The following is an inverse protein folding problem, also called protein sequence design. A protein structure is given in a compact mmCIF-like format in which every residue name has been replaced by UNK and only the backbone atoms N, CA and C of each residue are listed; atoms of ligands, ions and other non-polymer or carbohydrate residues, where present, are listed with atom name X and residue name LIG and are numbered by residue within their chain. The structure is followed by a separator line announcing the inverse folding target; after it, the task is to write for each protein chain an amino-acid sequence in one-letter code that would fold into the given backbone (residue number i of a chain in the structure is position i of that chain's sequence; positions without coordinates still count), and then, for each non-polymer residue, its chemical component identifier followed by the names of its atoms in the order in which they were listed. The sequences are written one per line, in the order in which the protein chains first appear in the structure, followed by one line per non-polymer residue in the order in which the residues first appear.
data_IF_719005656888
#
_entry.id   IF_719005656888
#
_cell.length_a   1.000
_cell.length_b   1.000
_cell.length_c   1.000
_cell.angle_alpha   90.00
_cell.angle_beta   90.00
_cell.angle_gamma   90.00
#
_symmetry.space_group_name_H-M   'P 1'
#
loop_
_entity.id
_entity.type
_entity.pdbx_description
1 polymer ?
#
# COMPACT_ATOMS: atom_id res chain seq x y z
N UNK A 1 16.15 41.91 59.13
CA UNK A 1 16.84 41.20 57.85
C UNK A 1 15.50 40.08 57.27
N UNK A 2 14.89 40.90 56.43
CA UNK A 2 13.64 40.09 55.81
C UNK A 2 13.89 39.06 54.51
N UNK A 3 13.86 38.13 54.84
CA UNK A 3 14.47 37.01 54.15
C UNK A 3 13.29 36.59 52.54
N UNK A 4 13.02 36.81 51.83
CA UNK A 4 12.07 36.77 50.78
C UNK A 4 12.49 35.86 49.52
N UNK A 5 11.53 35.00 50.08
CA UNK A 5 11.38 33.51 49.25
C UNK A 5 10.67 33.70 47.66
N UNK A 6 11.69 33.90 46.78
CA UNK A 6 11.34 34.07 45.47
C UNK A 6 10.44 32.62 44.99
N UNK A 7 9.28 31.68 44.74
CA UNK A 7 8.97 30.58 44.00
C UNK A 7 8.69 30.93 42.53
N UNK A 8 9.91 30.00 41.74
CA UNK A 8 9.75 30.01 40.54
C UNK A 8 8.74 29.36 40.47
N UNK A 9 7.73 29.93 39.30
CA UNK A 9 7.02 28.61 38.85
C UNK A 9 7.40 28.11 37.10
N UNK A 10 7.98 27.22 37.39
CA UNK A 10 8.53 26.70 36.21
C UNK A 10 7.37 25.70 35.47
N UNK A 11 6.62 26.62 33.89
CA UNK A 11 5.91 26.12 33.17
C UNK A 11 6.48 25.35 32.52
N UNK A 12 6.12 23.75 32.58
CA UNK A 12 6.14 22.52 31.67
C UNK A 12 5.34 23.11 30.60
N UNK A 13 5.90 23.43 29.28
CA UNK A 13 5.28 23.24 28.30
C UNK A 13 5.33 21.40 27.77
N UNK A 14 4.09 21.05 27.66
CA UNK A 14 3.95 19.83 27.65
C UNK A 14 3.80 19.97 25.48
N UNK A 15 4.53 19.33 25.55
CA UNK A 15 5.10 19.28 24.24
C UNK A 15 3.99 18.13 23.59
N UNK A 16 2.86 18.01 23.15
CA UNK A 16 2.03 17.42 22.32
C UNK A 16 3.14 17.14 21.41
N UNK A 17 3.63 15.64 21.45
CA UNK A 17 4.04 15.01 20.39
C UNK A 17 2.95 14.79 18.82
N UNK A 18 3.33 15.42 17.86
CA UNK A 18 2.33 14.99 16.85
C UNK A 18 2.26 13.78 16.21
N UNK A 19 1.79 12.98 17.01
CA UNK A 19 1.40 11.31 16.00
C UNK A 19 2.01 11.82 14.37
N UNK A 20 2.89 11.08 13.99
CA UNK A 20 2.55 10.88 12.51
C UNK A 20 1.60 10.49 12.08
N UNK A 21 1.91 10.59 10.65
CA UNK A 21 0.19 9.46 9.93
C UNK A 21 0.67 8.45 9.66
N UNK A 22 -0.39 7.05 10.14
CA UNK A 22 0.07 5.90 10.20
C UNK A 22 -0.22 5.52 8.62
N UNK A 23 0.98 4.45 8.22
CA UNK A 23 0.85 3.81 7.06
C UNK A 23 -0.69 3.36 6.68
N UNK A 24 -1.32 3.46 5.93
CA UNK A 24 -2.71 2.01 5.56
C UNK A 24 -2.44 2.01 3.85
N UNK A 25 -1.94 0.86 3.95
CA UNK A 25 -1.96 0.10 2.63
C UNK A 25 -3.65 -0.18 1.89
N UNK A 26 -3.97 0.45 0.76
CA UNK A 26 -5.06 0.16 0.26
C UNK A 26 -5.05 -0.61 -1.34
N UNK A 27 -5.08 -1.81 -1.23
CA UNK A 27 -4.90 -2.42 -2.94
C UNK A 27 -6.32 -2.70 -3.27
N UNK A 28 -6.19 -2.29 -4.88
CA UNK A 28 -7.26 -2.40 -5.75
C UNK A 28 -7.22 -3.05 -6.48
N UNK A 29 -8.17 -4.36 -6.76
CA UNK A 29 -8.14 -5.11 -7.69
C UNK A 29 -9.23 -4.95 -8.80
N UNK A 30 -8.87 -4.70 -9.90
CA UNK A 30 -9.18 -3.74 -11.14
C UNK A 30 -8.71 -4.63 -12.66
N UNK A 31 -9.44 -4.28 -13.34
CA UNK A 31 -9.27 -4.65 -14.97
C UNK A 31 -9.45 -3.57 -15.67
N UNK A 32 -8.75 -3.11 -16.97
CA UNK A 32 -9.42 -2.49 -18.29
C UNK A 32 -10.46 -3.18 -18.78
N UNK A 33 -10.52 -4.36 -18.79
CA UNK A 33 -11.61 -4.94 -19.32
C UNK A 33 -12.82 -5.31 -18.57
N UNK A 34 -13.62 -4.96 -17.15
CA UNK A 34 -14.53 -4.56 -16.34
C UNK A 34 -14.98 -3.22 -16.40
N UNK A 35 -15.70 -3.14 -16.57
CA UNK A 35 -16.72 -1.74 -17.25
C UNK A 35 -17.23 -1.11 -15.84
N UNK A 36 -17.58 -1.91 -14.77
CA UNK A 36 -17.46 -1.24 -13.46
C UNK A 36 -16.06 -0.76 -12.64
N UNK A 37 -15.11 -0.73 -12.96
CA UNK A 37 -13.83 -0.94 -12.42
C UNK A 37 -13.72 0.88 -12.19
N UNK A 38 -14.03 1.49 -13.82
CA UNK A 38 -13.03 3.23 -13.97
C UNK A 38 -13.04 3.78 -12.69
N UNK A 39 -14.51 3.69 -12.27
CA UNK A 39 -15.10 4.68 -11.06
C UNK A 39 -14.20 3.86 -9.53
N UNK A 40 -13.81 2.93 -9.24
CA UNK A 40 -13.49 2.39 -8.50
C UNK A 40 -11.53 2.68 -8.36
N UNK A 41 -10.88 2.92 -9.57
CA UNK A 41 -9.36 3.37 -9.78
C UNK A 41 -9.57 4.79 -9.74
N UNK A 42 -10.38 5.66 -9.91
CA UNK A 42 -10.70 7.05 -9.42
C UNK A 42 -10.42 7.39 -8.22
N UNK A 43 -11.09 6.25 -7.37
CA UNK A 43 -11.65 6.69 -6.39
C UNK A 43 -10.26 6.12 -5.65
N UNK A 44 -9.01 5.02 -6.10
CA UNK A 44 -8.17 4.85 -5.38
C UNK A 44 -6.79 5.90 -5.68
N UNK A 45 -7.15 6.48 -6.99
CA UNK A 45 -6.19 7.45 -7.10
C UNK A 45 -6.81 8.46 -6.18
N UNK A 46 -7.61 9.22 -5.63
CA UNK A 46 -7.78 10.58 -5.05
C UNK A 46 -8.01 10.00 -3.80
N UNK A 47 -7.76 8.63 -3.33
CA UNK A 47 -7.36 8.33 -1.81
C UNK A 47 -5.62 8.56 -1.39
N UNK A 48 -4.95 8.02 -2.94
CA UNK A 48 -3.18 7.89 -2.23
C UNK A 48 -3.31 9.53 -2.45
N UNK A 49 -3.43 10.45 -3.24
CA UNK A 49 -3.24 11.70 -3.74
C UNK A 49 -3.97 12.94 -3.00
N UNK A 50 -5.21 12.66 -2.43
CA UNK A 50 -5.95 13.88 -1.38
C UNK A 50 -5.63 13.54 -0.20
N UNK A 51 -4.82 11.96 0.20
CA UNK A 51 -5.10 11.70 1.86
C UNK A 51 -6.28 11.99 3.06
N UNK A 52 -7.47 11.86 2.42
CA UNK A 52 -8.82 12.62 3.16
C UNK A 52 -8.47 12.20 4.23
N UNK A 53 -8.14 11.17 4.96
CA UNK A 53 -8.38 10.67 5.98
C UNK A 53 -6.90 11.51 7.23
N UNK A 54 -7.48 12.21 7.93
CA UNK A 54 -6.58 12.87 8.94
C UNK A 54 -6.14 11.44 9.93
N UNK A 55 -4.35 11.59 10.03
CA UNK A 55 -3.77 11.03 10.78
C UNK A 55 -3.42 9.29 9.98
N UNK A 56 -4.09 9.36 8.85
CA UNK A 56 -3.48 8.28 8.32
C UNK A 56 -2.43 8.86 6.65
N UNK A 57 -1.73 8.10 6.38
CA UNK A 57 -1.19 7.44 5.13
C UNK A 57 -1.34 7.06 4.21
N UNK A 58 -2.22 7.27 3.06
CA UNK A 58 -2.82 6.04 2.10
C UNK A 58 -1.62 5.64 1.68
N UNK A 59 -1.63 4.47 1.25
CA UNK A 59 -0.24 4.04 -0.15
C UNK A 59 -1.35 3.31 -0.54
N UNK A 60 -1.37 3.73 -1.72
CA UNK A 60 -2.65 2.89 -2.98
C UNK A 60 -1.31 2.02 -3.85
N UNK A 61 -1.90 1.13 -4.41
CA UNK A 61 -2.11 -0.16 -4.82
C UNK A 61 -2.86 -0.92 -6.08
N UNK A 62 -3.01 -0.65 -7.48
CA UNK A 62 -3.49 -0.83 -8.34
C UNK A 62 -2.77 -2.36 -8.73
N UNK A 63 -3.64 -3.02 -8.36
CA UNK A 63 -3.55 -4.42 -8.79
C UNK A 63 -4.60 -5.36 -10.22
N UNK A 64 -3.70 -5.20 -11.52
CA UNK A 64 -4.49 -5.28 -12.27
C UNK A 64 -4.81 -6.74 -12.77
N UNK A 65 -5.93 -7.76 -12.69
CA UNK A 65 -5.93 -9.38 -12.69
C UNK A 65 -5.85 -9.35 -14.14
N UNK A 66 -5.66 -10.99 -14.27
CA UNK A 66 -5.29 -11.85 -15.97
C UNK A 66 -6.60 -12.15 -16.56
N UNK A 67 -7.77 -12.53 -15.39
CA UNK A 67 -9.10 -13.55 -15.58
C UNK A 67 -9.67 -12.41 -16.59
N UNK A 68 -9.65 -10.95 -17.13
CA UNK A 68 -10.63 -10.23 -17.72
C UNK A 68 -10.15 -10.56 -18.97
N UNK A 69 -8.94 -10.75 -19.65
CA UNK A 69 -8.02 -10.53 -20.96
C UNK A 69 -8.90 -11.30 -21.95
N UNK A 70 -9.36 -12.31 -21.21
CA UNK A 70 -10.20 -13.28 -22.53
C UNK A 70 -11.14 -12.60 -22.62
N UNK A 71 -11.98 -11.59 -22.00
CA UNK A 71 -13.32 -11.01 -23.02
C UNK A 71 -13.26 -10.10 -23.51
N UNK A 72 -11.99 -10.07 -24.83
CA UNK A 72 -11.94 -9.10 -25.52
C UNK A 72 -10.88 -7.95 -25.79
N UNK A 73 -10.54 -7.45 -24.06
CA UNK A 73 -9.36 -6.69 -24.36
C UNK A 73 -8.50 -7.75 -23.35
N UNK A 74 -7.03 -7.22 -23.85
CA UNK A 74 -6.14 -7.82 -22.70
C UNK A 74 -5.65 -6.18 -22.48
N UNK A 75 -5.81 -6.07 -21.08
CA UNK A 75 -5.09 -5.36 -20.21
C UNK A 75 -3.42 -5.11 -20.38
N UNK A 76 -2.61 -3.91 -20.44
CA UNK A 76 -1.59 -3.93 -20.79
C UNK A 76 -1.27 -3.93 -19.32
N UNK A 77 -1.34 -3.98 -18.43
CA UNK A 77 -1.47 -3.86 -16.58
C UNK A 77 -1.61 -5.11 -16.11
N UNK A 78 -2.04 -5.83 -16.39
CA UNK A 78 -2.97 -7.16 -16.20
C UNK A 78 -1.88 -8.60 -15.71
N UNK A 79 -1.69 -8.90 -14.76
CA UNK A 79 -0.70 -9.81 -13.92
C UNK A 79 -1.16 -11.21 -14.08
N UNK A 80 -0.91 -12.53 -14.04
CA UNK A 80 -1.36 -13.54 -12.83
C UNK A 80 -0.78 -13.57 -11.87
N UNK A 81 -0.05 -12.81 -11.03
CA UNK A 81 0.42 -12.31 -10.24
C UNK A 81 -0.65 -11.28 -8.96
N UNK A 82 -1.41 -10.65 -9.75
CA UNK A 82 -2.40 -9.88 -9.11
C UNK A 82 -3.61 -10.69 -9.27
N UNK A 83 -3.75 -11.76 -9.84
CA UNK A 83 -5.05 -12.80 -9.96
C UNK A 83 -4.31 -13.85 -8.35
N UNK A 84 -3.33 -13.98 -8.42
CA UNK A 84 -3.23 -15.11 -7.03
C UNK A 84 -2.87 -14.05 -5.99
N UNK A 85 -2.78 -13.32 -5.97
CA UNK A 85 -3.00 -12.09 -4.53
C UNK A 85 -4.06 -11.74 -4.35
N UNK A 86 -4.77 -11.89 -5.28
CA UNK A 86 -6.54 -11.86 -4.71
C UNK A 86 -6.87 -13.09 -4.07
N UNK A 87 -6.73 -13.76 -5.18
CA UNK A 87 -7.17 -15.59 -4.40
C UNK A 87 -6.40 -15.49 -3.10
N UNK A 88 -5.35 -15.08 -2.55
CA UNK A 88 -4.64 -15.13 -1.23
C UNK A 88 -5.65 -14.40 -0.38
N UNK A 89 -5.79 -13.51 -0.58
CA UNK A 89 -7.09 -12.70 0.07
C UNK A 89 -7.93 -13.24 0.55
N UNK A 90 -8.74 -13.83 -1.13
CA UNK A 90 -10.32 -14.36 -0.46
C UNK A 90 -10.37 -15.67 0.24
N UNK A 91 -9.09 -15.98 0.20
CA UNK A 91 -8.82 -17.42 1.15
C UNK A 91 -8.68 -17.08 2.74
N UNK A 92 -8.04 -15.72 2.91
CA UNK A 92 -8.01 -15.53 3.96
C UNK A 92 -9.61 -14.63 5.09
N UNK A 93 -10.00 -13.65 4.07
CA UNK A 93 -11.79 -13.54 4.27
C UNK A 93 -12.70 -14.78 4.40
N UNK A 94 -12.70 -16.17 4.42
CA UNK A 94 -13.30 -16.76 4.40
C UNK A 94 -13.70 -17.79 3.17
N UNK A 95 -13.40 -17.39 1.63
CA UNK A 95 -13.45 -17.54 0.54
C UNK A 95 -14.92 -17.26 0.09
N UNK A 96 -15.31 -16.02 0.07
CA UNK A 96 -16.58 -15.79 -0.89
C UNK A 96 -16.31 -15.64 -2.49
N UNK A 97 -15.21 -16.04 -2.83
CA UNK A 97 -14.70 -15.78 -4.84
C UNK A 97 -14.19 -14.27 -4.68
N UNK A 98 -13.80 -13.95 -5.75
CA UNK A 98 -12.95 -12.95 -6.14
C UNK A 98 -13.83 -12.49 -7.15
N UNK A 99 -14.17 -10.81 -7.38
CA UNK A 99 -14.46 -10.12 -7.74
C UNK A 99 -14.16 -8.94 -8.36
N UNK A 100 -14.30 -7.79 -9.73
CA UNK A 100 -13.55 -6.65 -9.44
C UNK A 100 -14.71 -5.55 -9.84
N UNK A 101 -14.59 -4.44 -9.23
CA UNK A 101 -13.56 -3.97 -8.17
C UNK A 101 -13.93 -4.57 -6.78
N UNK A 102 -12.86 -4.47 -6.37
CA UNK A 102 -12.43 -4.96 -4.97
C UNK A 102 -11.32 -4.32 -4.47
N UNK A 103 -11.51 -3.72 -3.25
CA UNK A 103 -10.50 -2.57 -2.60
C UNK A 103 -10.55 -3.75 -0.94
N UNK A 104 -9.17 -3.99 -1.27
CA UNK A 104 -8.74 -4.32 0.39
C UNK A 104 -7.14 -3.38 1.45
N UNK A 105 -8.25 -3.08 2.30
CA UNK A 105 -7.68 -2.06 3.62
C UNK A 105 -7.01 -2.66 4.40
N UNK A 106 -5.88 -2.34 4.42
CA UNK A 106 -4.49 -3.56 5.48
C UNK A 106 -4.39 -5.12 5.58
N UNK A 107 -5.10 -5.79 4.13
CA UNK A 107 -5.91 -6.98 4.56
C UNK A 107 -6.68 -7.51 5.90
N UNK A 108 -7.61 -6.37 6.13
CA UNK A 108 -8.50 -6.41 7.06
C UNK A 108 -10.11 -6.21 6.95
N UNK A 109 -10.04 -5.66 5.64
CA UNK A 109 -11.65 -5.00 5.28
C UNK A 109 -11.23 -5.52 3.76
N UNK A 110 -12.57 -5.64 3.00
CA UNK A 110 -12.71 -6.05 1.68
C UNK A 110 -14.41 -5.43 1.24
N UNK A 111 -14.51 -4.72 0.35
CA UNK A 111 -15.77 -4.05 -0.03
C UNK A 111 -15.53 -4.21 -1.57
N UNK A 112 -16.98 -3.65 -2.24
CA UNK A 112 -17.09 -3.53 -3.13
C UNK A 112 -15.66 -1.75 -3.89
N UNK A 113 -14.96 -2.03 -4.60
CA UNK A 113 -13.73 -0.97 -4.67
C UNK A 113 -14.38 0.13 -4.89
N UNK A 114 -15.05 0.72 -5.58
CA UNK A 114 -16.45 2.06 -5.76
C UNK A 114 -17.02 2.65 -4.61
N UNK A 115 -16.91 2.12 -3.52
CA UNK A 115 -17.45 2.20 -2.39
C UNK A 115 -17.06 3.18 -1.27
N UNK A 116 -16.75 4.50 -1.99
CA UNK A 116 -16.14 6.03 -1.09
C UNK A 116 -16.77 5.75 0.35
N UNK A 117 -17.53 5.51 0.95
CA UNK A 117 -17.81 5.21 2.38
C UNK A 117 -16.88 4.04 2.87
N UNK A 118 -17.07 3.08 2.75
CA UNK A 118 -16.66 1.81 3.45
C UNK A 118 -14.78 1.93 2.76
N UNK A 119 -14.42 2.43 1.82
CA UNK A 119 -12.72 2.93 1.76
C UNK A 119 -12.51 4.11 3.14
N UNK A 120 -13.12 5.35 2.90
CA UNK A 120 -12.86 6.19 4.33
C UNK A 120 -13.34 5.62 5.29
N UNK A 121 -14.29 4.48 5.83
CA UNK A 121 -14.11 3.84 6.96
C UNK A 121 -13.30 2.84 7.47
N UNK A 122 -13.01 2.20 6.53
CA UNK A 122 -12.07 0.75 6.57
C UNK A 122 -10.62 1.88 6.93
N UNK A 123 -10.26 3.07 6.24
CA UNK A 123 -8.76 3.64 6.05
C UNK A 123 -9.15 4.37 7.85
N UNK A 124 -10.26 4.83 8.05
CA UNK A 124 -10.20 5.98 9.53
C UNK A 124 -9.83 4.47 10.41
N UNK A 125 -10.48 3.75 10.32
CA UNK A 125 -10.69 2.17 11.38
C UNK A 125 -8.73 2.00 11.53
N UNK A 126 -8.22 1.27 10.09
CA UNK A 126 -6.88 1.26 9.93
C UNK A 126 -6.20 2.59 10.71
N UNK A 127 -6.33 3.25 10.84
CA UNK A 127 -5.26 4.49 11.22
C UNK A 127 -4.95 4.38 12.44
N UNK A 128 -6.44 3.76 13.55
CA UNK A 128 -6.64 3.86 14.57
C UNK A 128 -5.28 3.38 15.43
N UNK A 129 -4.94 2.63 15.39
CA UNK A 129 -3.53 1.24 15.95
C UNK A 129 -2.01 2.17 15.35
N UNK A 130 -1.14 2.84 16.08
CA UNK A 130 0.25 3.11 15.59
C UNK A 130 0.98 1.26 15.10
N UNK A 131 1.42 1.63 13.62
CA UNK A 131 2.19 0.88 13.19
C UNK A 131 3.80 1.30 13.18
N UNK A 132 4.19 -0.27 13.55
CA UNK A 132 5.93 -0.27 13.70
C UNK A 132 6.36 0.50 12.12
N UNK A 133 7.28 1.61 12.61
CA UNK A 133 7.93 2.51 11.74
C UNK A 133 8.80 1.54 10.41
N UNK A 134 8.62 1.63 8.95
CA UNK A 134 9.61 1.21 7.87
C UNK A 134 10.04 2.45 7.58
N UNK A 135 11.52 2.79 7.71
CA UNK A 135 12.78 3.65 6.99
C UNK A 135 13.34 3.14 6.03
N UNK A 136 13.00 4.08 4.53
CA UNK A 136 13.53 3.91 3.22
C UNK A 136 14.42 5.02 3.29
N UNK A 137 15.52 4.04 2.49
CA UNK A 137 16.46 5.15 2.01
C UNK A 137 17.23 4.80 0.43
N UNK A 138 17.21 5.38 -0.50
CA UNK A 138 18.23 4.83 -1.77
C UNK A 138 19.34 4.86 -1.66
N UNK A 139 20.11 4.44 -2.06
CA UNK A 139 21.70 4.30 -2.21
C UNK A 139 22.23 4.91 -3.44
N UNK A 140 23.39 4.55 -3.41
CA UNK A 140 23.86 4.52 -5.21
C UNK A 140 22.74 3.56 -6.18
N UNK A 141 22.83 3.09 -7.37
CA UNK A 141 23.32 2.56 -8.37
C UNK A 141 21.42 1.40 -8.44
N UNK A 142 20.50 2.51 -7.99
CA UNK A 142 19.18 1.80 -7.24
C UNK A 142 19.28 0.68 -6.31
N UNK A 143 19.91 1.18 -5.55
CA UNK A 143 19.74 0.07 -4.30
C UNK A 143 19.15 0.63 -3.29
N UNK A 144 17.94 0.25 -3.03
CA UNK A 144 16.61 0.50 -1.57
C UNK A 144 17.77 -0.27 -0.29
N UNK A 145 17.35 0.64 0.55
CA UNK A 145 18.13 0.21 1.79
C UNK A 145 16.55 0.26 2.83
N UNK A 146 16.88 -0.45 3.62
CA UNK A 146 15.15 -0.69 4.88
C UNK A 146 15.50 -1.30 6.17
N UNK A 147 14.56 -0.34 6.84
CA UNK A 147 14.59 -1.11 8.08
C UNK A 147 13.21 -1.20 8.55
N UNK A 148 12.78 -2.07 8.81
CA UNK A 148 11.38 -2.56 9.83
C UNK A 148 11.97 -2.01 11.43
N UNK A 149 11.07 -1.44 12.04
CA UNK A 149 11.07 -1.74 13.40
C UNK A 149 10.57 -2.99 14.12
N UNK A 150 11.53 -3.45 15.21
CA UNK A 150 10.34 -4.91 15.74
C UNK A 150 9.11 -4.93 15.97
N UNK A 151 8.40 -5.34 15.58
CA UNK A 151 7.19 -6.01 15.69
C UNK A 151 6.64 -6.03 17.22
N UNK A 152 5.81 -5.40 17.61
CA UNK A 152 5.19 -5.75 18.92
C UNK A 152 4.43 -7.24 19.19
N UNK A 153 4.26 -7.61 18.29
CA UNK A 153 2.91 -8.94 18.04
C UNK A 153 3.66 -10.29 17.67
N UNK A 154 3.91 -10.85 18.31
CA UNK A 154 4.55 -12.41 17.94
C UNK A 154 3.37 -12.89 17.81
N UNK A 155 2.10 -13.12 17.95
CA UNK A 155 1.05 -13.82 18.15
C UNK A 155 0.42 -14.89 16.79
N UNK A 156 1.16 -14.63 16.26
CA UNK A 156 1.31 -15.65 14.77
C UNK A 156 2.69 -16.33 14.71
N UNK A 157 2.62 -17.68 15.65
CA UNK A 157 4.21 -18.53 14.70
C UNK A 157 4.43 -18.99 13.19
N UNK A 158 3.38 -18.40 12.54
CA UNK A 158 3.57 -18.77 11.20
C UNK A 158 4.34 -17.86 10.52
N UNK A 159 5.35 -16.70 10.66
CA UNK A 159 6.23 -15.67 10.61
C UNK A 159 5.22 -15.02 9.43
N UNK A 160 6.18 -13.87 9.49
CA UNK A 160 5.99 -12.43 8.90
C UNK A 160 6.66 -12.43 7.57
N UNK A 161 5.94 -12.00 5.86
CA UNK A 161 6.60 -11.69 5.19
C UNK A 161 7.08 -10.18 4.90
N UNK A 162 8.29 -9.68 4.57
CA UNK A 162 8.64 -8.32 4.08
C UNK A 162 8.42 -8.58 2.84
N UNK A 163 7.50 -7.71 2.23
CA UNK A 163 7.26 -7.37 0.47
C UNK A 163 7.99 -5.88 -0.13
N UNK A 164 8.36 -6.25 -1.26
CA UNK A 164 8.47 -5.14 -2.04
C UNK A 164 7.58 -4.90 -3.32
N UNK A 165 6.90 -4.00 -3.25
CA UNK A 165 6.33 -3.21 -4.57
C UNK A 165 6.99 -2.37 -5.49
N UNK A 166 7.10 -2.40 -6.79
CA UNK A 166 7.15 -1.35 -7.35
C UNK A 166 5.82 -0.76 -8.28
N UNK A 167 5.40 0.34 -7.64
CA UNK A 167 4.22 0.65 -8.50
C UNK A 167 4.73 2.37 -8.97
N UNK A 168 3.33 2.21 -10.23
CA UNK A 168 3.79 3.26 -10.90
C UNK A 168 2.78 4.35 -10.97
N UNK A 169 2.75 5.89 -11.46
CA UNK A 169 1.41 6.22 -11.28
C UNK A 169 1.46 7.15 -12.96
N UNK A 170 0.49 7.95 -13.00
CA UNK A 170 0.20 8.19 -14.27
C UNK A 170 0.41 7.84 -15.55
N UNK A 171 -0.68 6.70 -15.27
CA UNK A 171 -0.60 5.56 -16.57
C UNK A 171 -1.85 6.09 -17.27
N UNK A 172 -1.89 5.71 -18.57
CA UNK A 172 -3.09 6.19 -19.49
C UNK A 172 -2.89 5.13 -20.32
N UNK A 173 -4.11 4.12 -20.64
CA UNK A 173 -4.54 3.37 -22.01
C UNK A 173 -5.73 3.94 -22.77
N UNK A 174 -5.68 3.50 -23.75
CA UNK A 174 -6.80 3.67 -24.90
C UNK A 174 -7.44 2.63 -25.00
N UNK A 175 -8.58 2.14 -24.41
CA UNK A 175 -8.85 1.01 -24.38
C UNK A 175 -9.57 0.59 -26.45
N UNK A 176 -8.94 -0.59 -26.80
CA UNK A 176 -9.61 -0.47 -28.04
C UNK A 176 -11.03 -1.26 -28.15
N UNK A 177 -11.41 -2.16 -27.26
CA UNK A 177 -12.52 -3.41 -27.49
C UNK A 177 -12.68 -3.68 -25.71
N UNK A 178 -13.35 -4.58 -25.77
CA UNK A 178 -14.18 -4.94 -24.63
C UNK A 178 -15.22 -3.86 -23.90
N UNK A 179 -15.60 -4.13 -22.76
CA UNK A 179 -16.31 -3.27 -21.95
C UNK A 179 -16.39 -1.55 -22.09
N UNK A 180 -15.06 -1.52 -21.89
CA UNK A 180 -14.71 -0.21 -22.11
C UNK A 180 -14.02 0.25 -23.10
N UNK A 181 -14.41 -0.22 -24.49
CA UNK A 181 -13.87 0.39 -25.60
C UNK A 181 -14.46 1.44 -25.99
N UNK A 182 -12.88 2.65 -26.78
CA UNK A 182 -13.42 3.60 -26.70
C UNK A 182 -13.08 4.59 -25.83
N UNK A 183 -12.88 4.00 -24.68
CA UNK A 183 -12.32 5.42 -23.04
C UNK A 183 -11.14 5.04 -23.19
N UNK A 184 -10.50 6.48 -22.65
CA UNK A 184 -9.44 6.63 -21.78
C UNK A 184 -9.72 6.44 -20.70
N UNK A 185 -8.36 5.58 -20.50
CA UNK A 185 -8.42 5.10 -18.59
C UNK A 185 -7.23 5.74 -18.16
N UNK A 186 -7.30 6.29 -16.89
CA UNK A 186 -6.02 6.75 -15.77
C UNK A 186 -5.79 5.78 -14.47
N UNK A 187 -4.74 5.77 -14.35
CA UNK A 187 -4.07 5.33 -13.65
C UNK A 187 -3.13 4.98 -12.41
N UNK A 188 -3.10 4.89 -11.62
CA UNK A 188 -2.34 5.36 -10.47
C UNK A 188 -2.03 4.53 -9.56
N UNK A 189 -0.92 4.15 -8.82
CA UNK A 189 -0.44 3.34 -8.14
C UNK A 189 -0.35 1.77 -8.54
N UNK A 190 -0.14 1.62 -9.51
CA UNK A 190 0.01 0.63 -10.76
C UNK A 190 0.84 -0.30 -10.54
N UNK A 191 0.82 -1.70 -9.65
CA UNK A 191 1.80 -2.58 -9.47
C UNK A 191 2.44 -3.36 -10.50
N UNK A 192 3.81 -2.61 -10.59
CA UNK A 192 4.50 -3.47 -11.64
C UNK A 192 5.67 -4.58 -11.68
N UNK A 193 5.78 -4.41 -9.98
CA UNK A 193 6.23 -5.84 -9.46
C UNK A 193 6.19 -5.46 -8.24
N UNK A 194 5.64 -6.76 -7.76
CA UNK A 194 5.77 -6.92 -6.07
C UNK A 194 6.52 -8.40 -6.16
N UNK A 195 7.17 -8.46 -5.00
CA UNK A 195 7.95 -9.39 -4.75
C UNK A 195 8.47 -9.53 -3.47
N UNK A 196 8.85 -11.18 -2.70
CA UNK A 196 8.64 -11.33 -1.12
C UNK A 196 10.42 -11.06 -0.93
N UNK A 197 10.73 -10.13 -0.34
CA UNK A 197 12.23 -9.90 0.34
C UNK A 197 12.53 -10.73 1.32
N UNK A 198 12.13 -11.54 2.38
CA UNK A 198 12.88 -12.19 3.02
C UNK A 198 11.54 -12.28 4.75
N UNK A 199 11.84 -13.56 5.33
CA UNK A 199 10.91 -13.38 6.66
C UNK A 199 11.49 -12.31 7.99
N UNK A 200 10.31 -11.84 8.76
CA UNK A 200 10.94 -11.88 10.07
C UNK A 200 10.32 -12.77 10.79
N UNK A 201 11.31 -13.46 11.20
CA UNK A 201 11.82 -14.22 12.40
C UNK A 201 11.24 -13.75 14.03
N UNK A 202 10.60 -13.86 14.93
CA UNK A 202 10.31 -13.34 16.20
C UNK A 202 11.60 -12.79 16.74
N UNK A 203 12.22 -12.37 15.96
CA UNK A 203 13.59 -11.52 16.70
C UNK A 203 13.27 -10.62 17.04
N UNK A 204 13.93 -10.08 18.59
CA UNK A 204 13.86 -8.53 18.89
C UNK A 204 14.31 -7.64 18.10
N UNK A 205 15.17 -7.68 16.91
CA UNK A 205 15.93 -6.91 16.29
C UNK A 205 14.84 -6.13 15.30
N UNK A 206 14.16 -6.70 14.42
CA UNK A 206 13.29 -5.84 13.54
C UNK A 206 13.93 -6.61 12.24
N UNK A 207 13.90 -5.96 10.95
CA UNK A 207 14.17 -6.15 9.63
C UNK A 207 14.90 -5.16 9.13
N UNK A 208 16.45 -5.91 8.45
CA UNK A 208 16.90 -5.01 7.63
C UNK A 208 17.50 -5.70 6.55
N UNK A 209 17.67 -4.55 5.31
CA UNK A 209 17.58 -5.14 4.38
C UNK A 209 18.37 -4.39 3.20
N UNK A 210 19.29 -4.41 2.07
CA UNK A 210 19.59 -3.44 1.22
C UNK A 210 19.23 -4.44 -0.28
N UNK A 211 18.96 -3.99 -1.35
CA UNK A 211 18.23 -4.54 -2.58
C UNK A 211 18.13 -3.62 -3.54
N UNK A 212 18.88 -4.28 -5.06
CA UNK A 212 18.90 -3.96 -5.67
C UNK A 212 17.16 -3.59 -6.31
N UNK A 213 17.02 -2.56 -6.91
CA UNK A 213 15.44 -2.39 -7.57
C UNK A 213 15.86 -2.21 -8.81
N UNK A 214 15.24 -3.15 -9.80
CA UNK A 214 15.22 -2.56 -11.35
C UNK A 214 13.86 -2.38 -11.94
N UNK A 215 13.84 -1.07 -12.66
CA UNK A 215 13.22 -0.06 -13.44
C UNK A 215 13.10 -0.89 -14.83
N UNK A 216 12.12 -1.61 -15.57
CA UNK A 216 12.33 -2.11 -16.74
C UNK A 216 12.31 -0.83 -17.95
N UNK A 217 12.92 -0.32 -18.88
CA UNK A 217 12.86 0.85 -19.95
C UNK A 217 12.03 1.88 -20.08
N UNK A 218 10.52 0.43 -20.02
CA UNK A 218 9.35 1.48 -21.02
C UNK A 218 8.66 1.72 -19.63
N UNK A 219 9.25 1.78 -18.03
CA UNK A 219 8.62 2.41 -17.05
C UNK A 219 9.08 3.94 -16.73
N UNK A 220 7.93 4.97 -16.60
CA UNK A 220 8.34 6.34 -16.14
C UNK A 220 9.31 6.21 -14.81
N UNK A 221 10.61 6.17 -14.56
CA UNK A 221 11.22 6.43 -13.80
C UNK A 221 10.67 7.92 -12.26
N UNK A 222 10.26 8.86 -13.02
CA UNK A 222 9.59 9.93 -11.94
C UNK A 222 8.73 9.53 -11.62
N UNK A 223 7.47 8.48 -12.34
CA UNK A 223 6.01 8.11 -11.69
C UNK A 223 6.76 6.94 -10.47
N UNK A 224 7.38 6.47 -10.70
CA UNK A 224 8.20 5.17 -10.23
C UNK A 224 7.83 5.82 -8.47
N UNK A 225 7.58 4.51 -7.93
CA UNK A 225 7.67 4.57 -6.09
C UNK A 225 7.61 3.20 -6.21
N UNK A 226 8.64 3.00 -4.64
CA UNK A 226 9.05 1.44 -3.94
C UNK A 226 8.24 1.60 -2.79
N UNK A 227 7.39 0.71 -2.53
CA UNK A 227 6.59 0.53 -1.55
C UNK A 227 6.85 -1.16 -0.75
N UNK A 228 7.48 -0.45 0.21
CA UNK A 228 7.95 -1.82 1.74
C UNK A 228 6.70 -2.12 2.38
N UNK A 229 6.18 -3.24 2.60
CA UNK A 229 5.09 -3.74 3.26
C UNK A 229 5.58 -4.83 4.85
N UNK A 230 5.17 -5.08 6.00
CA UNK A 230 5.36 -6.64 6.36
C UNK A 230 3.84 -6.83 6.10
N UNK A 231 3.55 -7.81 6.12
CA UNK A 231 2.07 -8.99 5.68
C UNK A 231 2.13 -10.18 7.08
N UNK A 232 1.13 -10.38 7.06
CA UNK A 232 1.06 -11.79 8.14
C UNK A 232 1.02 -12.70 7.03
N UNK A 233 1.40 -13.85 7.08
CA UNK A 233 1.16 -14.68 5.56
C UNK A 233 -0.18 -15.30 6.17
N UNK A 234 -0.84 -16.04 6.88
CA UNK A 234 -2.64 -16.30 7.25
C UNK A 234 -3.29 -15.44 7.35
N UNK A 235 -3.48 -14.92 8.11
CA UNK A 235 -4.78 -13.56 8.06
C UNK A 235 -4.24 -12.34 7.06
N UNK A 236 -3.12 -12.52 6.13
CA UNK A 236 -3.26 -11.56 5.20
C UNK A 236 -2.81 -9.88 5.82
N UNK A 237 -3.08 -9.82 6.78
CA UNK A 237 -3.03 -8.52 7.40
C UNK A 237 -1.79 -7.88 7.28
N UNK A 238 -2.13 -6.66 6.96
CA UNK A 238 -0.77 -5.47 6.70
C UNK A 238 -0.05 -5.29 8.20
N UNK A 239 1.37 -5.51 8.96
CA UNK A 239 1.23 -4.60 9.94
C UNK A 239 2.50 -3.90 9.84
N UNK A 240 2.74 -2.89 8.80
CA UNK A 240 4.04 -2.17 8.36
C UNK A 240 3.69 -1.15 7.24
N UNK A 241 4.06 -0.12 6.67
CA UNK A 241 4.41 0.11 5.67
C UNK A 241 5.00 1.39 5.14
N UNK A 242 5.56 1.22 4.56
CA UNK A 242 6.34 2.80 4.11
C UNK A 242 5.96 3.18 2.06
N UNK A 243 6.19 4.30 1.80
CA UNK A 243 6.48 4.62 0.32
C UNK A 243 7.58 5.46 0.06
N UNK A 244 8.57 5.24 -0.76
CA UNK A 244 9.79 6.08 -0.89
C UNK A 244 9.73 6.37 -2.79
N UNK A 245 9.67 7.50 -3.28
CA UNK A 245 9.89 7.88 -4.52
C UNK A 245 11.24 7.17 -5.60
N UNK A 246 11.19 7.04 -6.04
CA UNK A 246 12.39 6.81 -6.34
C UNK A 246 13.01 8.08 -7.11
N UNK A 247 15.05 8.01 -6.49
CA UNK A 247 15.43 8.66 -6.81
C UNK A 247 15.38 9.67 -8.49
N UNK A 248 15.36 10.81 -8.56
CA UNK A 248 15.18 11.54 -9.96
C UNK A 248 16.86 11.49 -10.38
N UNK A 249 17.26 11.01 -12.03
CA UNK A 249 18.28 10.71 -12.59
C UNK A 249 18.78 12.11 -12.97
#
# INVERSE_FOLDING_TARGET
MKLTLAVALGIFAVQAALAGEVPVLAELFTSEGCSSCPPADALLSRLGQNQPVRGADVIALEEHVDYWDRLGWKDPFSSQAATERQNEYDQSFAGNGVYTPQMVVDGRAKFVGSSDSDALHAIRTASQAPKPAVRLSWEKDDVLTMHVEPLNNTAERDGQQVYLAVAENMLHSDVKRGENAGHGLEHNGVVRQLRPLGKIDAAPAGFSSSVAVHSAREWNRANLRAVVFVQERRSRHILAAAAIAFPKV
#
